data_IF_164509256259
#
_entry.id   IF_164509256259
#
_cell.length_a   1.000
_cell.length_b   1.000
_cell.length_c   1.000
_cell.angle_alpha   90.00
_cell.angle_beta   90.00
_cell.angle_gamma   90.00
#
_symmetry.space_group_name_H-M   'P 1'
#
loop_
_entity.id
_entity.type
_entity.pdbx_description
1 polymer ?
#
# COMPACT_ATOMS: atom_id res chain seq x y z
N UNK A 1 0.05 15.21 8.88
CA UNK A 1 1.60 15.33 9.74
C UNK A 1 1.46 13.62 9.79
N UNK A 2 2.61 12.88 9.79
CA UNK A 2 3.99 12.78 9.18
C UNK A 2 4.36 11.92 8.14
N UNK A 3 5.24 12.94 7.67
CA UNK A 3 6.25 12.35 6.26
C UNK A 3 7.60 11.44 7.26
N UNK A 4 7.22 10.02 8.04
CA UNK A 4 8.43 10.08 8.88
C UNK A 4 9.04 8.45 8.99
N UNK A 5 9.37 7.92 7.52
CA UNK A 5 10.42 7.17 7.34
C UNK A 5 11.22 7.38 6.68
N UNK A 6 11.47 8.43 6.84
CA UNK A 6 12.70 9.01 5.89
C UNK A 6 14.15 8.21 6.30
N UNK A 7 14.60 7.46 5.83
CA UNK A 7 16.48 7.25 6.11
C UNK A 7 16.98 8.05 5.68
N UNK A 8 17.36 8.85 6.52
CA UNK A 8 18.36 9.59 6.09
C UNK A 8 19.77 9.60 5.29
N UNK A 9 20.61 9.12 4.84
CA UNK A 9 21.36 8.99 4.06
C UNK A 9 21.04 7.87 2.89
N UNK A 10 21.62 9.18 1.99
CA UNK A 10 22.24 8.60 0.73
C UNK A 10 21.99 9.09 -0.68
N UNK A 11 22.47 10.00 -1.42
CA UNK A 11 22.58 9.91 -2.81
C UNK A 11 21.67 9.43 -3.36
N UNK A 12 20.84 8.52 -3.14
CA UNK A 12 19.95 7.38 -3.78
C UNK A 12 18.32 8.20 -3.96
N UNK A 13 17.93 8.64 -2.78
CA UNK A 13 17.60 9.61 -2.26
C UNK A 13 16.57 10.67 -3.07
N UNK A 14 18.00 11.74 -3.10
CA UNK A 14 17.93 12.76 -3.96
C UNK A 14 18.02 12.19 -5.71
N UNK A 15 18.31 11.25 -5.99
CA UNK A 15 17.87 11.04 -7.25
C UNK A 15 16.42 10.15 -7.45
N UNK A 16 16.20 9.35 -6.91
CA UNK A 16 14.68 9.07 -7.12
C UNK A 16 13.79 10.06 -6.44
N UNK A 17 13.90 11.55 -6.07
CA UNK A 17 13.08 12.58 -6.04
C UNK A 17 13.25 13.62 -6.93
N UNK A 18 14.31 13.43 -7.89
CA UNK A 18 14.28 14.30 -8.91
C UNK A 18 13.87 13.27 -9.96
N UNK A 19 13.57 11.87 -9.89
CA UNK A 19 12.84 11.35 -10.89
C UNK A 19 11.46 10.90 -10.58
N UNK A 20 11.32 10.98 -9.12
CA UNK A 20 10.10 11.19 -8.73
C UNK A 20 9.61 12.69 -9.34
N UNK A 21 9.73 13.43 -9.11
CA UNK A 21 9.44 14.62 -9.33
C UNK A 21 9.46 15.59 -11.25
N UNK A 22 10.19 14.43 -12.05
CA UNK A 22 9.91 14.01 -13.66
C UNK A 22 8.98 13.36 -14.08
N UNK A 23 8.32 12.17 -13.22
CA UNK A 23 7.39 11.32 -13.54
C UNK A 23 8.20 10.49 -14.46
N UNK A 24 9.42 10.35 -14.40
CA UNK A 24 10.32 9.10 -15.01
C UNK A 24 10.24 7.80 -14.21
N UNK A 25 9.74 7.55 -13.10
CA UNK A 25 9.49 6.35 -12.41
C UNK A 25 8.05 6.47 -12.47
N UNK A 26 7.79 4.53 -13.16
CA UNK A 26 6.00 4.35 -13.09
C UNK A 26 5.65 3.35 -11.96
N UNK A 27 7.02 3.81 -10.75
CA UNK A 27 6.60 2.72 -9.58
C UNK A 27 7.35 3.00 -8.52
N UNK A 28 6.81 3.13 -7.24
CA UNK A 28 6.91 3.45 -6.11
C UNK A 28 8.15 1.84 -5.70
N UNK A 29 9.23 2.13 -6.00
CA UNK A 29 10.27 0.71 -5.38
C UNK A 29 10.53 0.67 -4.22
N UNK A 30 10.78 2.03 -3.77
CA UNK A 30 11.39 2.23 -2.55
C UNK A 30 11.06 1.45 -1.19
N UNK A 31 9.41 0.99 -1.23
CA UNK A 31 9.09 0.41 -0.26
C UNK A 31 8.85 -0.99 -0.10
N UNK A 32 8.77 -1.58 -1.71
CA UNK A 32 9.51 -3.09 -1.71
C UNK A 32 11.10 -3.42 -1.63
N UNK A 33 11.78 -2.47 -1.54
CA UNK A 33 13.15 -2.33 -1.53
C UNK A 33 13.25 -2.66 -0.15
N UNK A 34 12.66 -1.88 0.76
CA UNK A 34 12.99 -1.45 2.35
C UNK A 34 12.60 -2.93 2.94
N UNK A 35 11.59 -3.47 2.15
CA UNK A 35 10.76 -4.85 3.08
C UNK A 35 11.69 -5.81 2.70
N UNK A 36 12.52 -6.22 1.27
CA UNK A 36 13.50 -6.96 0.93
C UNK A 36 14.44 -7.04 2.25
N UNK A 37 15.26 -5.17 2.56
CA UNK A 37 15.97 -5.29 3.06
C UNK A 37 15.84 -5.50 4.63
N UNK A 38 14.71 -4.88 5.13
CA UNK A 38 14.17 -5.68 6.43
C UNK A 38 14.16 -6.42 6.67
N UNK A 39 13.40 -7.89 6.18
CA UNK A 39 12.98 -9.13 6.31
C UNK A 39 14.26 -10.01 6.71
N UNK A 40 14.05 -10.92 7.60
CA UNK A 40 15.28 -11.42 8.10
C UNK A 40 15.41 -12.34 6.70
N UNK A 41 16.19 -13.24 6.92
CA UNK A 41 16.89 -14.64 6.41
C UNK A 41 15.38 -16.14 6.43
N UNK A 42 15.45 -16.45 5.19
CA UNK A 42 14.33 -17.30 5.36
C UNK A 42 12.60 -17.04 5.36
N UNK A 43 12.70 -15.55 5.43
CA UNK A 43 11.35 -15.06 5.43
C UNK A 43 10.33 -14.58 4.46
N UNK A 44 9.24 -14.17 4.86
CA UNK A 44 8.38 -13.83 3.24
C UNK A 44 8.21 -12.61 2.86
N UNK A 45 8.06 -11.97 1.93
CA UNK A 45 7.70 -10.84 1.83
C UNK A 45 6.13 -10.69 0.54
N UNK A 46 5.20 -10.41 1.54
CA UNK A 46 3.70 -10.22 0.87
C UNK A 46 3.91 -8.76 0.29
N UNK A 47 3.79 -8.78 -1.15
CA UNK A 47 3.32 -7.67 -1.75
C UNK A 47 1.87 -7.88 -2.40
N UNK A 48 1.39 -6.51 -1.71
CA UNK A 48 -0.27 -5.89 -1.66
C UNK A 48 0.39 -4.76 -2.18
N UNK A 49 0.42 -4.78 -3.09
CA UNK A 49 0.23 -3.10 -4.14
C UNK A 49 0.56 -3.56 -5.68
N UNK A 50 -0.10 -2.12 -6.33
CA UNK A 50 -0.41 -2.17 -8.06
C UNK A 50 1.07 -1.91 -8.93
N UNK A 51 1.99 -2.60 -9.24
CA UNK A 51 3.70 -2.28 -9.85
C UNK A 51 3.33 -2.89 -11.13
N UNK A 52 3.30 -2.03 -11.99
CA UNK A 52 2.67 -1.97 -13.12
C UNK A 52 3.38 -1.53 -14.47
N UNK A 53 4.82 -1.89 -14.42
CA UNK A 53 5.69 -1.59 -15.01
C UNK A 53 7.20 -2.44 -14.99
N UNK A 54 8.13 -1.62 -15.57
CA UNK A 54 9.58 -2.51 -15.02
C UNK A 54 10.18 -1.52 -13.48
N UNK A 55 10.49 -2.57 -12.95
CA UNK A 55 11.11 -1.92 -11.49
C UNK A 55 12.53 -1.89 -11.79
N UNK A 56 12.95 -0.79 -11.56
CA UNK A 56 14.77 -0.44 -11.98
C UNK A 56 14.81 -0.61 -10.40
N UNK A 57 16.62 -1.14 -10.43
CA UNK A 57 16.93 -1.86 -9.01
C UNK A 57 16.44 -2.61 -7.84
N UNK A 58 15.81 -3.48 -8.29
CA UNK A 58 14.78 -4.77 -7.42
C UNK A 58 15.83 -5.32 -6.77
N UNK A 59 15.85 -5.62 -5.90
CA UNK A 59 17.29 -5.63 -4.54
C UNK A 59 17.14 -7.39 -4.79
N UNK A 60 17.94 -7.85 -6.14
CA UNK A 60 17.82 -9.04 -6.36
C UNK A 60 18.76 -9.90 -5.27
N UNK A 61 19.86 -9.87 -5.28
CA UNK A 61 20.96 -10.49 -5.08
C UNK A 61 20.59 -10.32 -2.89
N UNK A 62 19.90 -9.11 -2.31
CA UNK A 62 19.71 -9.59 -1.11
C UNK A 62 18.58 -10.75 -1.05
N UNK A 63 17.96 -10.73 -1.71
CA UNK A 63 16.52 -11.46 -2.10
C UNK A 63 16.67 -13.00 -1.89
N UNK A 64 18.03 -13.63 -2.89
CA UNK A 64 18.72 -14.63 -3.00
C UNK A 64 19.36 -15.18 -1.95
N UNK A 65 20.63 -14.20 -1.27
CA UNK A 65 21.16 -14.39 0.04
C UNK A 65 20.80 -14.61 0.78
N UNK A 66 19.56 -14.26 1.29
CA UNK A 66 18.42 -14.65 2.31
C UNK A 66 17.50 -15.28 2.26
N UNK A 67 17.93 -15.84 0.87
CA UNK A 67 16.46 -17.22 0.51
C UNK A 67 15.06 -16.55 1.03
N UNK A 68 14.78 -15.29 0.46
CA UNK A 68 13.44 -14.73 0.38
C UNK A 68 12.65 -15.39 -0.22
N UNK A 69 11.05 -15.88 0.07
CA UNK A 69 10.11 -16.19 -0.32
C UNK A 69 9.03 -15.07 -0.71
N UNK A 70 8.76 -14.96 -1.99
CA UNK A 70 7.81 -13.59 -2.35
C UNK A 70 6.64 -14.31 -2.72
N UNK A 71 5.91 -13.52 -1.91
CA UNK A 71 3.77 -13.37 -2.04
C UNK A 71 3.50 -12.74 -2.83
N UNK A 72 2.70 -13.18 -3.80
CA UNK A 72 2.42 -11.05 -4.96
C UNK A 72 1.24 -12.15 -5.80
N UNK A 73 0.35 -10.92 -6.20
CA UNK A 73 -1.00 -10.65 -6.65
C UNK A 73 -2.17 -10.38 -6.39
N UNK A 74 -3.16 -9.74 -7.31
CA UNK A 74 -4.67 -9.53 -6.35
C UNK A 74 -5.01 -10.19 -5.76
N UNK A 75 -5.93 -9.36 -4.38
CA UNK A 75 -6.92 -10.19 -3.79
C UNK A 75 -7.75 -11.33 -4.33
N UNK A 76 -7.92 -12.19 -3.65
CA UNK A 76 -8.17 -13.53 -4.00
C UNK A 76 -9.77 -13.14 -3.23
N UNK A 77 -10.56 -12.29 -3.99
CA UNK A 77 -11.64 -11.85 -2.77
C UNK A 77 -12.95 -12.94 -2.98
N UNK A 78 -13.13 -13.52 -3.64
CA UNK A 78 -13.63 -14.69 -3.81
C UNK A 78 -13.47 -15.83 -2.49
N UNK A 79 -12.18 -16.04 -2.31
CA UNK A 79 -11.85 -16.71 -1.56
C UNK A 79 -12.17 -16.72 0.24
N UNK A 80 -11.93 -15.33 0.29
CA UNK A 80 -11.82 -14.57 1.55
C UNK A 80 -13.17 -13.85 1.72
N UNK A 81 -13.90 -13.93 0.81
CA UNK A 81 -15.39 -13.23 1.39
C UNK A 81 -16.07 -13.73 2.08
N UNK A 82 -16.56 -15.04 2.36
CA UNK A 82 -17.15 -15.71 2.81
C UNK A 82 -16.88 -15.91 4.57
N UNK A 83 -15.57 -16.53 4.49
CA UNK A 83 -14.73 -16.15 6.13
C UNK A 83 -14.71 -14.83 6.67
N UNK A 84 -14.57 -13.95 6.06
CA UNK A 84 -14.53 -12.74 6.83
C UNK A 84 -15.96 -11.94 6.98
N UNK A 85 -16.60 -12.26 6.14
CA UNK A 85 -18.08 -12.43 6.40
C UNK A 85 -18.54 -12.53 7.86
N UNK A 86 -18.27 -14.32 7.70
CA UNK A 86 -18.64 -14.73 8.89
C UNK A 86 -18.10 -14.20 10.21
N UNK A 87 -16.69 -13.89 10.33
CA UNK A 87 -15.97 -13.48 11.34
C UNK A 87 -16.46 -11.99 11.71
N UNK A 88 -16.71 -11.35 10.79
CA UNK A 88 -18.13 -10.10 11.14
C UNK A 88 -19.09 -10.27 11.90
N UNK A 89 -19.94 -10.67 11.43
CA UNK A 89 -21.35 -11.07 11.92
C UNK A 89 -21.11 -12.51 13.31
N UNK A 90 -20.03 -12.71 13.53
CA UNK A 90 -20.03 -13.44 14.81
C UNK A 90 -19.56 -12.48 16.02
N UNK A 91 -19.09 -11.19 15.37
CA UNK A 91 -18.75 -10.31 15.69
C UNK A 91 -17.29 -10.40 16.79
N UNK A 92 -16.02 -11.05 15.56
CA UNK A 92 -14.88 -11.44 15.67
C UNK A 92 -13.94 -10.40 15.41
N UNK A 93 -14.77 -9.46 14.33
CA UNK A 93 -14.02 -8.73 13.81
C UNK A 93 -14.89 -7.63 14.11
N UNK A 94 -14.88 -5.83 14.24
CA UNK A 94 -15.12 -5.00 13.71
C UNK A 94 -14.73 -3.82 12.62
N UNK A 95 -15.10 -3.55 11.80
CA UNK A 95 -14.22 -3.14 10.35
C UNK A 95 -14.39 -1.59 10.47
N UNK A 96 -15.75 -1.31 11.17
CA UNK A 96 -16.45 -0.32 11.27
C UNK A 96 -15.69 0.83 11.24
N UNK A 97 -14.38 1.33 12.22
CA UNK A 97 -13.48 2.17 12.62
C UNK A 97 -12.73 2.15 11.64
N UNK A 98 -13.03 1.42 9.98
CA UNK A 98 -12.15 1.81 8.81
C UNK A 98 -13.14 2.65 8.32
N UNK A 99 -14.36 2.83 8.23
CA UNK A 99 -14.86 4.28 7.48
C UNK A 99 -14.86 5.57 8.23
N UNK A 100 -14.10 6.21 7.43
CA UNK A 100 -14.15 7.47 8.13
C UNK A 100 -14.88 8.65 7.90
N UNK A 101 -15.84 8.22 6.72
CA UNK A 101 -16.81 9.34 5.95
C UNK A 101 -17.95 8.43 5.43
N UNK A 102 -18.96 9.11 5.41
CA UNK A 102 -20.30 8.65 4.77
C UNK A 102 -20.99 10.00 4.08
N UNK A 103 -21.27 9.56 2.52
CA UNK A 103 -21.92 10.62 2.09
C UNK A 103 -22.89 10.13 1.29
N UNK A 104 -23.92 11.02 0.99
CA UNK A 104 -24.74 10.96 -0.19
C UNK A 104 -24.16 10.56 -2.00
N UNK A 105 -24.86 9.85 -2.86
CA UNK A 105 -24.24 9.58 -3.84
C UNK A 105 -24.19 10.86 -4.85
N UNK A 106 -24.70 11.63 -4.57
CA UNK A 106 -24.56 13.02 -5.15
C UNK A 106 -23.23 14.05 -4.48
N UNK A 107 -22.87 13.40 -3.55
CA UNK A 107 -21.85 14.15 -3.02
C UNK A 107 -20.50 13.72 -3.54
N UNK A 108 -20.48 12.47 -3.95
CA UNK A 108 -19.23 11.97 -4.48
C UNK A 108 -18.12 12.72 -5.30
N UNK A 109 -18.48 13.88 -5.91
CA UNK A 109 -17.26 14.36 -5.84
C UNK A 109 -16.27 15.17 -4.69
N UNK A 110 -17.09 15.52 -3.72
CA UNK A 110 -16.66 16.65 -2.78
C UNK A 110 -15.86 15.33 -1.90
N UNK A 111 -16.56 13.86 -1.90
CA UNK A 111 -15.46 12.82 -1.22
C UNK A 111 -14.15 12.38 -2.08
N UNK A 112 -14.20 12.48 -3.41
CA UNK A 112 -12.81 12.00 -4.22
C UNK A 112 -11.96 13.28 -3.61
N UNK A 113 -12.79 14.38 -3.77
CA UNK A 113 -11.66 15.48 -3.39
C UNK A 113 -11.46 15.96 -2.37
N UNK A 114 -11.72 15.18 -0.96
CA UNK A 114 -11.07 14.81 0.09
C UNK A 114 -10.47 14.27 0.50
N UNK A 115 -10.73 12.93 -0.53
CA UNK A 115 -9.67 11.49 -0.60
C UNK A 115 -8.25 11.74 -0.94
N UNK A 116 -8.28 12.35 -2.06
CA UNK A 116 -7.02 12.98 -2.88
C UNK A 116 -6.33 13.67 -2.34
N UNK A 117 -6.76 14.51 -1.70
CA UNK A 117 -5.86 15.89 -0.53
C UNK A 117 -5.51 15.42 1.03
N UNK A 118 -5.81 14.43 1.12
CA UNK A 118 -5.96 13.31 2.58
C UNK A 118 -6.23 14.77 3.66
N UNK A 119 -7.49 15.27 2.83
CA UNK A 119 -8.24 16.31 4.06
C UNK A 119 -8.89 15.57 5.05
N UNK A 120 -9.26 15.90 6.70
CA UNK A 120 -9.80 15.33 7.34
C UNK A 120 -9.59 13.73 7.91
N UNK A 121 -8.57 13.26 7.99
CA UNK A 121 -7.89 12.08 8.52
C UNK A 121 -8.67 10.89 7.62
N UNK A 122 -9.09 11.37 6.26
CA UNK A 122 -9.82 10.34 5.35
C UNK A 122 -9.50 9.18 5.14
N UNK A 123 -9.80 7.76 5.54
CA UNK A 123 -9.29 6.89 5.62
C UNK A 123 -10.32 6.13 4.40
N UNK A 124 -11.32 5.96 4.57
CA UNK A 124 -12.15 5.15 4.05
C UNK A 124 -13.90 6.12 3.40
N UNK A 125 -14.37 6.20 2.55
CA UNK A 125 -15.34 6.81 1.84
C UNK A 125 -16.39 5.81 1.84
N UNK A 126 -17.60 5.77 2.38
CA UNK A 126 -18.58 4.70 1.86
C UNK A 126 -19.99 5.74 1.50
N UNK A 127 -20.42 5.33 -0.08
CA UNK A 127 -21.46 6.50 -0.61
C UNK A 127 -22.64 5.41 -0.10
N UNK A 128 -23.59 6.00 0.33
CA UNK A 128 -25.13 5.55 0.40
C UNK A 128 -26.00 6.44 -0.75
N UNK A 129 -26.72 5.50 -1.32
CA UNK A 129 -27.69 5.83 -2.61
C UNK A 129 -28.33 6.66 -2.35
#
# INVERSE_FOLDING_TARGET
>A
MGLEAVDPHGVLHAAERVKQATRSETDRGGALRDAILACRPGGIVSIIGVYGGLMDKAPMGALMNKGLSIKTGQCHVHRYMKPLYEHITKGHIDPSFVVTHRLELGQAPDGYETFKHKQDECVKVVLKP
#
